data_IF_356235153455
#
_entry.id   IF_356235153455
#
_cell.length_a   1.000
_cell.length_b   1.000
_cell.length_c   1.000
_cell.angle_alpha   90.00
_cell.angle_beta   90.00
_cell.angle_gamma   90.00
#
_symmetry.space_group_name_H-M   'P 1'
#
loop_
_entity.id
_entity.type
_entity.pdbx_description
1 polymer ?
#
# COMPACT_ATOMS: atom_id res chain seq x y z
N UNK A 1 -11.16 -1.50 16.62
CA UNK A 1 -11.33 -2.56 15.96
C UNK A 1 -10.39 -2.84 15.02
N UNK A 2 -10.23 -4.18 14.85
CA UNK A 2 -9.75 -4.55 13.15
C UNK A 2 -10.66 -4.53 12.37
N UNK A 3 -10.62 -4.20 11.06
CA UNK A 3 -11.62 -4.42 10.26
C UNK A 3 -11.86 -6.10 9.83
N UNK A 4 -13.21 -6.95 9.96
CA UNK A 4 -13.40 -8.16 9.82
C UNK A 4 -13.21 -8.06 8.24
N UNK A 5 -12.30 -8.61 7.31
CA UNK A 5 -12.16 -8.86 6.22
C UNK A 5 -13.89 -9.78 5.32
N UNK A 6 -14.27 -10.21 5.94
CA UNK A 6 -15.57 -10.71 5.56
C UNK A 6 -16.74 -10.51 5.38
N UNK A 7 -16.80 -9.31 5.83
CA UNK A 7 -17.98 -8.21 6.27
C UNK A 7 -17.58 -6.98 5.53
N UNK A 8 -18.51 -6.17 5.15
CA UNK A 8 -18.97 -5.03 4.31
C UNK A 8 -17.73 -4.50 3.27
N UNK A 9 -16.98 -5.25 3.21
CA UNK A 9 -15.46 -5.57 2.37
C UNK A 9 -15.58 -4.41 1.07
N UNK A 10 -16.74 -4.56 0.43
CA UNK A 10 -16.92 -3.83 -0.34
C UNK A 10 -17.65 -2.18 -0.34
N UNK A 11 -17.66 -1.86 0.72
CA UNK A 11 -17.92 -0.42 1.21
C UNK A 11 -16.70 0.12 1.82
N UNK A 12 -15.58 -0.52 1.75
CA UNK A 12 -13.99 0.15 2.27
C UNK A 12 -14.24 1.08 1.36
N UNK A 13 -13.57 2.33 1.79
CA UNK A 13 -12.79 3.45 1.09
C UNK A 13 -11.49 3.42 1.70
N UNK A 14 -10.46 4.03 0.85
CA UNK A 14 -9.25 4.23 0.74
C UNK A 14 -8.92 4.49 2.58
N UNK A 15 -9.33 5.47 2.67
CA UNK A 15 -9.26 5.91 4.46
C UNK A 15 -9.55 4.88 5.25
N UNK A 16 -10.65 4.45 5.38
CA UNK A 16 -11.19 3.29 6.14
C UNK A 16 -9.86 2.33 6.09
N UNK A 17 -9.23 1.63 4.66
CA UNK A 17 -8.05 0.83 4.66
C UNK A 17 -6.50 1.36 5.60
N UNK A 18 -6.95 2.67 5.13
CA UNK A 18 -5.53 3.44 5.91
C UNK A 18 -5.26 3.44 7.34
N UNK A 19 -6.97 3.77 8.11
CA UNK A 19 -6.68 3.56 9.49
C UNK A 19 -6.70 2.64 10.01
N UNK A 20 -6.80 0.91 9.40
CA UNK A 20 -6.91 0.19 9.74
C UNK A 20 -5.02 -0.68 9.52
N UNK A 21 -5.06 -0.22 8.56
CA UNK A 21 -3.31 -0.13 8.45
C UNK A 21 -2.78 0.56 9.90
N UNK A 22 -2.72 1.74 9.76
CA UNK A 22 -2.02 3.02 11.32
C UNK A 22 -2.54 1.91 11.98
N UNK A 23 -3.69 1.42 12.96
CA UNK A 23 -4.11 0.51 13.46
C UNK A 23 -3.21 -0.76 13.81
N UNK A 24 -2.82 -1.29 13.15
CA UNK A 24 -1.82 -2.11 12.80
C UNK A 24 -0.79 -2.14 13.16
N UNK A 25 0.09 -0.91 13.07
CA UNK A 25 1.50 -0.82 12.84
C UNK A 25 1.58 -0.02 14.92
N UNK A 26 0.73 0.82 14.91
CA UNK A 26 0.35 1.12 15.91
C UNK A 26 0.41 -0.07 17.46
N UNK A 27 -0.72 -1.21 16.97
CA UNK A 27 -0.70 -2.55 17.62
C UNK A 27 0.70 -3.14 17.76
N UNK A 28 1.56 -3.09 16.77
CA UNK A 28 2.98 -3.65 16.65
C UNK A 28 4.26 -2.71 17.32
N UNK A 29 3.77 -1.64 18.28
CA UNK A 29 4.52 -1.12 18.81
C UNK A 29 5.39 0.19 17.74
N UNK A 30 5.47 -0.61 16.34
CA UNK A 30 6.22 0.57 15.41
C UNK A 30 6.05 1.85 15.19
N UNK A 31 4.84 2.61 15.84
CA UNK A 31 5.09 4.13 15.81
C UNK A 31 5.47 4.49 17.34
N UNK A 32 5.69 3.82 17.94
CA UNK A 32 6.57 4.49 19.24
C UNK A 32 7.75 5.05 19.07
N UNK A 33 8.03 6.07 20.32
CA UNK A 33 9.21 6.91 19.94
C UNK A 33 10.24 6.06 19.98
N UNK A 34 10.54 4.91 20.79
CA UNK A 34 11.77 4.06 21.25
C UNK A 34 11.54 2.86 20.31
N UNK A 35 10.81 3.02 18.81
CA UNK A 35 10.66 1.75 18.12
C UNK A 35 11.88 1.34 17.38
N UNK A 36 12.76 0.63 17.06
CA UNK A 36 14.15 0.21 16.20
C UNK A 36 13.65 0.49 14.99
N UNK A 37 12.31 0.43 14.44
CA UNK A 37 11.13 0.11 13.07
C UNK A 37 10.81 1.09 12.71
N UNK A 38 11.89 2.80 12.74
CA UNK A 38 11.43 4.00 12.51
C UNK A 38 10.74 4.24 11.43
N UNK A 39 8.95 4.04 11.48
CA UNK A 39 8.16 4.75 10.70
C UNK A 39 8.24 6.54 9.44
N UNK A 40 9.55 6.36 9.48
CA UNK A 40 9.75 7.82 8.32
C UNK A 40 9.13 7.33 6.89
N UNK A 41 8.75 8.55 6.40
CA UNK A 41 8.70 8.56 5.05
C UNK A 41 9.40 7.81 4.33
N UNK A 42 10.64 8.69 4.34
CA UNK A 42 12.26 7.49 3.62
C UNK A 42 11.92 5.65 3.85
N UNK A 43 12.08 5.89 5.25
CA UNK A 43 11.93 4.27 5.87
C UNK A 43 10.63 3.74 4.79
N UNK A 44 9.15 4.20 4.95
CA UNK A 44 8.48 3.61 4.34
C UNK A 44 8.63 3.29 2.81
N UNK A 45 9.24 4.19 2.04
CA UNK A 45 9.59 4.83 0.58
C UNK A 45 10.72 3.41 0.22
N UNK A 46 11.43 3.17 1.12
CA UNK A 46 12.47 1.95 1.02
C UNK A 46 11.43 0.83 1.16
N UNK A 47 10.78 0.54 1.94
CA UNK A 47 9.83 -0.99 2.09
C UNK A 47 8.76 -0.78 0.85
N UNK A 48 8.12 0.06 0.63
CA UNK A 48 7.44 0.43 -0.61
C UNK A 48 8.17 -0.63 -1.74
N UNK A 49 9.55 0.16 -2.26
CA UNK A 49 10.48 -0.42 -3.36
C UNK A 49 10.87 -1.91 -3.31
N UNK A 50 11.47 -1.99 -1.77
CA UNK A 50 11.48 -3.49 -1.77
C UNK A 50 10.43 -4.65 -1.78
N UNK A 51 9.29 -4.06 -1.85
CA UNK A 51 7.68 -5.21 -1.98
C UNK A 51 7.16 -5.05 -3.59
N UNK A 52 7.87 -3.57 -4.32
CA UNK A 52 7.62 -4.02 -5.42
C UNK A 52 8.64 -4.74 -5.96
N UNK A 53 9.88 -4.97 -5.63
CA UNK A 53 10.61 -5.84 -6.05
C UNK A 53 10.17 -7.35 -6.27
N UNK A 54 9.81 -7.54 -4.88
CA UNK A 54 9.22 -8.74 -4.82
C UNK A 54 8.13 -9.33 -5.65
N UNK A 55 7.17 -8.32 -6.07
CA UNK A 55 6.34 -8.56 -7.03
C UNK A 55 6.68 -8.88 -8.63
N UNK A 56 8.36 -8.66 -8.78
CA UNK A 56 8.33 -8.43 -10.08
C UNK A 56 9.24 -9.76 -9.47
N UNK A 57 9.74 -10.31 -9.15
CA UNK A 57 10.25 -11.71 -8.51
C UNK A 57 9.05 -13.17 -9.08
N UNK A 58 7.79 -12.80 -8.92
CA UNK A 58 6.56 -13.58 -9.47
C UNK A 58 7.01 -13.96 -10.71
N UNK A 59 7.54 -13.01 -11.63
CA UNK A 59 7.15 -13.15 -12.88
C UNK A 59 9.01 -13.21 -13.87
N UNK A 60 9.78 -13.52 -12.94
CA UNK A 60 11.84 -13.46 -12.98
C UNK A 60 11.54 -14.61 -14.43
N UNK A 61 11.08 -15.60 -14.37
CA UNK A 61 11.48 -17.00 -15.06
C UNK A 61 10.42 -17.28 -16.05
N UNK A 62 9.36 -16.84 -15.70
CA UNK A 62 7.90 -16.91 -16.61
C UNK A 62 6.70 -15.60 -16.97
N UNK A 63 5.97 -15.94 -17.25
CA UNK A 63 5.40 -14.75 -17.71
C UNK A 63 3.83 -15.02 -17.17
N UNK A 64 3.65 -16.43 -16.65
CA UNK A 64 2.90 -16.89 -15.77
C UNK A 64 2.80 -16.59 -14.66
N UNK A 65 1.95 -16.02 -14.09
CA UNK A 65 1.93 -16.54 -12.55
C UNK A 65 1.58 -17.84 -12.21
N UNK A 66 2.23 -18.20 -11.29
CA UNK A 66 2.49 -19.36 -10.94
C UNK A 66 1.77 -19.88 -9.52
N UNK A 67 2.32 -18.74 -8.25
CA UNK A 67 1.13 -18.78 -7.17
C UNK A 67 0.61 -17.23 -6.95
N UNK A 68 -0.90 -17.32 -7.21
CA UNK A 68 -1.33 -16.64 -7.05
C UNK A 68 -1.78 -15.57 -5.78
N UNK A 69 -1.84 -16.18 -4.75
CA UNK A 69 -2.19 -16.18 -3.36
C UNK A 69 -0.61 -15.44 -2.90
N UNK A 70 0.53 -15.94 -2.87
CA UNK A 70 1.40 -15.18 -2.64
C UNK A 70 1.79 -14.17 -3.55
N UNK A 71 1.43 -14.05 -4.74
CA UNK A 71 1.67 -12.03 -5.68
C UNK A 71 0.52 -11.37 -4.80
N UNK A 72 -0.89 -11.89 -4.26
CA UNK A 72 -2.05 -11.57 -3.90
C UNK A 72 -1.11 -10.54 -2.76
N UNK A 73 -0.53 -11.71 -1.42
CA UNK A 73 -0.28 -11.16 -0.68
C UNK A 73 1.05 -9.59 -0.67
N UNK A 74 2.17 -10.33 -1.91
CA UNK A 74 3.13 -9.23 -2.36
C UNK A 74 2.49 -7.71 -2.59
N UNK A 75 1.15 -7.91 -3.49
CA UNK A 75 0.51 -6.51 -3.90
C UNK A 75 -0.01 -6.13 -3.13
N UNK A 76 -0.81 -6.67 -1.99
CA UNK A 76 -1.22 -6.13 -0.39
C UNK A 76 -0.26 -5.50 0.12
N UNK A 77 0.68 -6.03 0.34
CA UNK A 77 2.35 -5.15 1.13
C UNK A 77 2.31 -3.84 0.23
N UNK A 78 2.48 -3.62 -0.56
CA UNK A 78 2.93 -2.79 -1.65
C UNK A 78 1.65 -1.68 -1.65
N UNK A 79 0.44 -1.96 -1.64
CA UNK A 79 -0.78 -0.98 -1.45
C UNK A 79 -0.59 -0.56 -0.03
N UNK A 80 0.01 -1.20 1.28
CA UNK A 80 -0.31 -0.72 2.34
C UNK A 80 0.31 0.05 2.92
N UNK A 81 2.12 -0.62 2.62
CA UNK A 81 3.02 1.05 2.20
C UNK A 81 2.61 1.85 1.59
N UNK A 82 2.13 1.95 0.62
CA UNK A 82 1.98 3.37 -0.31
C UNK A 82 1.02 4.31 0.62
N UNK A 83 -0.65 3.62 1.08
CA UNK A 83 -1.35 3.99 1.87
C UNK A 83 -0.61 5.00 3.11
N UNK A 84 0.45 4.24 3.71
CA UNK A 84 1.66 4.69 4.89
C UNK A 84 2.12 5.77 4.58
N UNK A 85 2.52 5.94 3.11
CA UNK A 85 3.26 7.01 3.06
C UNK A 85 2.72 8.16 2.46
N UNK A 86 1.60 7.49 1.87
CA UNK A 86 0.69 8.55 2.00
C UNK A 86 0.15 9.46 2.81
N UNK A 87 -0.62 8.99 3.45
CA UNK A 87 -0.96 9.20 5.20
C UNK A 87 0.20 10.59 5.68
N UNK A 88 1.46 9.15 6.06
CA UNK A 88 2.66 10.19 6.68
C UNK A 88 3.09 11.68 5.95
N UNK A 89 2.93 11.78 4.72
CA UNK A 89 3.26 12.44 4.09
C UNK A 89 1.89 14.41 3.89
N UNK A 90 0.61 13.51 4.26
CA UNK A 90 -0.61 14.25 4.27
C UNK A 90 -0.91 14.38 3.13
N UNK A 91 -0.74 13.10 2.40
CA UNK A 91 -1.24 13.35 0.94
C UNK A 91 -2.77 12.77 0.68
N UNK A 92 -3.76 13.17 0.01
CA UNK A 92 -4.92 12.49 -0.12
C UNK A 92 -4.92 11.55 -1.03
N UNK A 93 -4.42 10.55 -0.72
CA UNK A 93 -4.34 9.77 -2.02
C UNK A 93 -5.67 8.95 -2.76
N UNK A 94 -6.92 9.29 -2.71
CA UNK A 94 -8.24 8.94 -3.47
C UNK A 94 -7.95 10.19 -4.32
N UNK A 95 -7.91 11.59 -3.78
CA UNK A 95 -8.05 12.68 -4.51
C UNK A 95 -6.74 12.58 -5.73
N UNK A 96 -5.59 12.57 -5.32
CA UNK A 96 -4.18 12.23 -5.99
C UNK A 96 -4.54 11.29 -7.20
N UNK A 97 -5.05 10.09 -7.22
CA UNK A 97 -5.30 9.28 -8.18
C UNK A 97 -6.38 9.41 -9.26
N UNK A 98 -7.37 9.68 -8.36
CA UNK A 98 -8.71 10.55 -9.63
C UNK A 98 -8.20 12.04 -10.25
N UNK A 99 -7.35 12.66 -9.30
CA UNK A 99 -6.76 13.90 -10.78
C UNK A 99 -5.55 13.51 -11.86
N UNK A 100 -4.65 12.63 -11.25
CA UNK A 100 -4.21 11.48 -12.18
C UNK A 100 -4.77 11.42 -13.03
N UNK A 101 -5.84 10.23 -12.96
CA UNK A 101 -6.93 9.74 -14.23
C UNK A 101 -7.53 10.39 -15.17
N UNK A 102 -7.64 11.91 -14.30
CA UNK A 102 -8.20 13.23 -15.51
C UNK A 102 -7.00 13.51 -15.84
N UNK A 103 -5.86 13.80 -15.69
CA UNK A 103 -4.89 14.27 -16.39
C UNK A 103 -4.69 13.51 -17.40
N UNK A 104 -4.70 11.67 -17.63
CA UNK A 104 -4.17 10.99 -18.29
C UNK A 104 -5.37 10.99 -19.69
N UNK A 105 -6.45 11.13 -19.03
CA UNK A 105 -7.80 10.90 -20.14
C UNK A 105 -7.04 12.51 -20.78
N UNK A 106 -6.83 13.10 -20.55
CA UNK A 106 -6.64 14.39 -21.35
C UNK A 106 -4.80 14.25 -22.53
N UNK A 107 -4.55 13.55 -21.84
CA UNK A 107 -2.83 13.17 -21.95
C UNK A 107 -2.35 12.65 -23.67
N UNK A 108 -2.27 13.22 -24.36
CA UNK A 108 -1.74 12.23 -25.49
C UNK A 108 -0.63 11.34 -25.24
N UNK A 109 -0.60 10.05 -25.54
CA UNK A 109 0.38 8.97 -25.14
C UNK A 109 0.92 8.50 -26.78
N UNK A 110 2.10 9.13 -27.31
CA UNK A 110 2.53 8.85 -28.68
C UNK A 110 3.76 8.07 -28.33
#
# INVERSE_FOLDING_TARGET
MPIDPSSDRDSLTLDELTEAMHRFVAAKGWYAPDSPRKQSPRNIATSLVIEAAEVLEHFQWNGDVEDPEALAGELADVALYLLQLASLTGIDLQSAILQKLATNYRRSWD
#
